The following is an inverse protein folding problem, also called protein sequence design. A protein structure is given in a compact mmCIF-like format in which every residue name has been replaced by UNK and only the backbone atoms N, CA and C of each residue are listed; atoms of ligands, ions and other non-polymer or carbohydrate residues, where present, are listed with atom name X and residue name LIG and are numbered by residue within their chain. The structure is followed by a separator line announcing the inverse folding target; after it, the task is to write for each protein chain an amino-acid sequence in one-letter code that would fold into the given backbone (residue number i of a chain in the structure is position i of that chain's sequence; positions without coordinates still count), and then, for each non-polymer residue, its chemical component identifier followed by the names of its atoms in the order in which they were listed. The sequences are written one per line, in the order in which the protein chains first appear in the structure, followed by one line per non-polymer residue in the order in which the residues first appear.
data_IF_673199826035
#
_entry.id   IF_673199826035
#
_cell.length_a   1.000
_cell.length_b   1.000
_cell.length_c   1.000
_cell.angle_alpha   90.00
_cell.angle_beta   90.00
_cell.angle_gamma   90.00
#
_symmetry.space_group_name_H-M   'P 1'
#
loop_
_entity.id
_entity.type
_entity.pdbx_description
1 polymer ?
#
# COMPACT_ATOMS: atom_id res chain seq x y z
N UNK A 1 -10.50 -15.60 -0.40
CA UNK A 1 -9.54 -16.26 1.27
C UNK A 1 -10.35 -17.43 2.12
N UNK A 2 -9.95 -18.40 2.94
CA UNK A 2 -10.80 -19.22 3.96
C UNK A 2 -11.12 -17.96 4.79
N UNK A 3 -12.71 -18.96 5.13
CA UNK A 3 -13.38 -18.08 6.01
C UNK A 3 -12.71 -17.47 7.29
N UNK A 4 -11.73 -18.65 7.82
CA UNK A 4 -11.21 -18.09 8.98
C UNK A 4 -10.09 -17.35 8.77
N UNK A 5 -9.06 -16.96 7.49
CA UNK A 5 -8.25 -15.69 7.63
C UNK A 5 -9.21 -14.50 7.42
N UNK A 6 -9.96 -14.61 6.88
CA UNK A 6 -11.16 -13.23 6.68
C UNK A 6 -11.59 -12.62 8.18
N UNK A 7 -11.60 -13.92 8.79
CA UNK A 7 -12.59 -13.46 10.11
C UNK A 7 -11.54 -12.34 11.22
N UNK A 8 -10.12 -12.89 10.83
CA UNK A 8 -9.36 -12.78 11.92
C UNK A 8 -7.85 -10.76 10.98
N UNK A 9 -7.88 -10.87 10.10
CA UNK A 9 -7.70 -9.92 9.14
C UNK A 9 -8.02 -8.96 9.37
N UNK A 10 -7.46 -7.51 9.77
CA UNK A 10 -8.02 -6.30 9.59
C UNK A 10 -7.87 -6.12 8.04
N UNK A 11 -8.53 -5.36 7.40
CA UNK A 11 -8.74 -4.54 6.06
C UNK A 11 -8.30 -3.21 5.80
N UNK A 12 -7.43 -2.39 5.47
CA UNK A 12 -7.37 -0.76 5.28
C UNK A 12 -8.82 -0.52 3.84
N UNK A 13 -9.54 0.44 4.32
CA UNK A 13 -10.34 1.34 3.68
C UNK A 13 -9.97 2.03 2.14
N UNK A 14 -8.30 2.13 2.64
CA UNK A 14 -7.85 3.64 1.24
C UNK A 14 -6.55 2.58 0.44
N UNK A 15 -6.00 3.30 0.19
CA UNK A 15 -5.66 2.59 -1.18
C UNK A 15 -3.97 1.82 -0.75
N UNK A 16 -4.16 1.84 0.55
CA UNK A 16 -3.07 1.30 1.16
C UNK A 16 -3.87 -0.81 1.56
N UNK A 17 -5.20 -0.91 0.83
CA UNK A 17 -5.46 -2.24 1.08
C UNK A 17 -5.25 -3.30 0.37
N UNK A 18 -4.04 -3.36 -0.82
CA UNK A 18 -3.89 -4.45 -1.16
C UNK A 18 -2.19 -4.61 0.22
N UNK A 19 -1.46 -3.92 0.05
CA UNK A 19 -0.18 -3.86 1.03
C UNK A 19 -0.88 -3.81 2.81
N UNK A 20 -1.82 -3.56 2.93
CA UNK A 20 -2.20 -3.85 4.67
C UNK A 20 -2.60 -5.14 4.68
N UNK A 21 -3.30 -5.99 3.73
CA UNK A 21 -3.96 -7.16 3.67
C UNK A 21 -2.94 -8.18 3.84
N UNK A 22 -1.41 -7.43 2.48
CA UNK A 22 -0.79 -8.21 2.63
C UNK A 22 0.20 -8.66 4.01
N UNK A 23 0.20 -7.31 4.75
CA UNK A 23 0.61 -7.54 5.92
C UNK A 23 0.36 -7.96 7.00
N UNK A 24 -1.50 -8.46 7.10
CA UNK A 24 -2.23 -8.75 7.87
C UNK A 24 -2.23 -10.66 7.48
N UNK A 25 -1.95 -10.94 6.30
CA UNK A 25 -1.67 -12.55 5.82
C UNK A 25 0.04 -12.90 6.84
N UNK A 26 0.82 -11.85 6.58
CA UNK A 26 2.49 -12.06 6.99
C UNK A 26 2.12 -12.40 8.80
N UNK A 27 1.58 -11.15 9.42
CA UNK A 27 0.85 -11.73 10.41
C UNK A 27 0.33 -12.56 10.92
N UNK A 28 -0.83 -12.86 9.87
CA UNK A 28 -1.98 -14.37 10.35
C UNK A 28 -1.19 -15.44 10.21
N UNK A 29 -0.38 -15.62 8.93
CA UNK A 29 -0.17 -16.74 8.10
C UNK A 29 1.99 -17.38 8.26
N UNK A 30 1.86 -18.24 8.33
CA UNK A 30 3.39 -18.45 8.19
C UNK A 30 4.30 -18.44 6.86
N UNK A 31 5.07 -17.78 6.59
CA UNK A 31 5.56 -17.78 4.98
C UNK A 31 5.46 -18.61 4.09
N UNK A 32 5.51 -20.22 4.61
CA UNK A 32 5.16 -21.36 3.59
C UNK A 32 3.99 -21.47 3.42
N UNK A 33 3.01 -20.75 4.06
CA UNK A 33 1.54 -20.67 3.62
C UNK A 33 1.01 -19.55 2.48
N UNK A 34 2.46 -18.74 1.96
CA UNK A 34 1.94 -17.94 0.93
C UNK A 34 2.71 -18.57 -0.20
N UNK A 35 1.85 -18.36 -1.15
CA UNK A 35 2.35 -18.47 -2.61
C UNK A 35 1.99 -17.53 -3.54
N UNK A 36 2.83 -16.85 -4.48
CA UNK A 36 2.32 -15.91 -5.75
C UNK A 36 2.23 -17.17 -6.99
N UNK A 37 0.94 -17.07 -7.51
CA UNK A 37 0.41 -18.06 -8.73
C UNK A 37 0.95 -17.02 -9.89
N UNK A 38 0.87 -17.45 -11.17
CA UNK A 38 1.03 -16.93 -12.39
C UNK A 38 -0.53 -16.74 -12.57
N UNK A 39 -0.87 -16.02 -13.33
CA UNK A 39 -2.39 -15.81 -13.12
C UNK A 39 -3.03 -15.52 -14.88
N UNK A 40 -1.90 -14.91 -15.92
CA UNK A 40 -2.49 -14.75 -17.12
C UNK A 40 -1.12 -14.24 -17.68
N UNK A 41 -0.70 -14.78 -19.16
CA UNK A 41 0.30 -14.67 -20.00
C UNK A 41 0.20 -12.69 -19.89
N UNK A 42 -0.86 -12.09 -20.39
CA UNK A 42 -1.12 -10.44 -20.08
C UNK A 42 -2.25 -10.06 -19.00
N UNK A 43 -1.36 -8.85 -18.42
CA UNK A 43 -2.56 -8.29 -17.83
C UNK A 43 -2.62 -7.11 -18.13
N UNK A 44 -3.47 -6.31 -18.86
CA UNK A 44 -4.32 -5.48 -18.64
C UNK A 44 -4.80 -4.93 -17.94
N UNK A 45 -4.20 -3.06 -17.35
CA UNK A 45 -4.36 -2.45 -16.54
C UNK A 45 -4.74 -1.25 -17.20
N UNK A 46 -5.78 -0.18 -15.82
CA UNK A 46 -5.66 0.53 -15.93
C UNK A 46 -4.59 1.77 -15.37
N UNK A 47 -4.40 2.68 -16.57
CA UNK A 47 -3.09 3.73 -16.31
C UNK A 47 -3.68 4.50 -15.03
N UNK A 48 -3.08 5.23 -14.32
CA UNK A 48 -3.84 6.00 -13.58
C UNK A 48 -2.30 7.78 -14.24
N UNK A 49 -2.44 8.63 -13.98
CA UNK A 49 -1.99 9.81 -14.51
C UNK A 49 -0.92 10.11 -12.83
N UNK A 50 0.63 10.35 -12.97
CA UNK A 50 1.27 10.85 -12.04
C UNK A 50 0.72 11.61 -10.88
N UNK A 51 0.55 12.85 -11.49
CA UNK A 51 -0.32 13.99 -10.79
C UNK A 51 0.55 14.46 -10.12
N UNK A 52 2.18 15.26 -10.26
CA UNK A 52 2.66 15.65 -9.53
C UNK A 52 2.04 17.04 -8.64
N UNK A 53 1.51 18.01 -8.69
CA UNK A 53 0.85 18.79 -8.46
C UNK A 53 -0.13 19.06 -7.88
N UNK A 54 -0.62 17.14 -7.58
CA UNK A 54 -2.25 17.22 -6.70
C UNK A 54 -2.38 15.95 -6.02
N UNK A 55 -1.49 16.16 -4.47
CA UNK A 55 -1.62 14.99 -3.79
C UNK A 55 -2.42 13.90 -3.45
N UNK A 56 -3.78 14.40 -4.04
CA UNK A 56 -5.12 13.49 -3.58
C UNK A 56 -5.83 13.04 -5.13
N UNK A 57 -4.27 12.91 -5.75
CA UNK A 57 -5.20 12.27 -7.26
C UNK A 57 -3.75 11.69 -7.74
N UNK A 58 -4.00 10.78 -8.40
CA UNK A 58 -2.91 10.03 -9.21
C UNK A 58 -2.12 8.83 -8.86
N UNK A 59 -1.32 8.13 -8.93
CA UNK A 59 0.10 7.96 -8.51
C UNK A 59 0.26 8.79 -7.05
N UNK A 60 0.87 9.85 -7.12
CA UNK A 60 1.24 10.61 -5.94
C UNK A 60 0.12 10.37 -4.59
N UNK A 61 -0.94 10.64 -4.48
CA UNK A 61 -2.02 10.05 -3.79
C UNK A 61 -1.79 8.24 -3.57
N UNK A 62 -1.76 7.64 -4.46
CA UNK A 62 -1.31 6.08 -4.21
C UNK A 62 -0.73 6.53 -3.35
N UNK A 63 1.23 6.09 -3.84
CA UNK A 63 2.09 6.30 -3.57
C UNK A 63 1.86 6.80 -1.93
N UNK A 64 1.79 7.56 -1.37
CA UNK A 64 1.62 8.82 -0.32
C UNK A 64 0.33 7.48 1.07
N UNK A 65 -0.62 7.48 0.03
CA UNK A 65 -0.95 6.58 1.28
C UNK A 65 -0.83 5.05 1.38
N UNK A 66 0.05 4.41 0.62
CA UNK A 66 0.64 3.28 0.39
C UNK A 66 1.67 3.32 1.70
N UNK A 67 2.93 4.31 1.34
CA UNK A 67 4.07 4.96 2.53
C UNK A 67 3.45 4.65 3.83
N UNK A 68 2.35 5.59 3.92
CA UNK A 68 1.67 6.14 5.03
C UNK A 68 0.86 4.42 6.04
N UNK A 69 0.44 3.25 4.84
CA UNK A 69 0.22 2.11 5.31
C UNK A 69 0.83 1.53 5.88
N UNK A 70 2.12 1.28 5.26
CA UNK A 70 3.37 0.53 5.27
C UNK A 70 4.07 0.85 6.93
N UNK A 71 4.46 2.35 6.74
CA UNK A 71 4.87 2.94 7.77
C UNK A 71 4.11 2.46 9.28
N UNK A 72 2.56 2.87 9.29
CA UNK A 72 2.23 2.55 10.68
C UNK A 72 2.14 0.40 10.78
N UNK A 73 1.89 -0.09 9.49
CA UNK A 73 2.44 -1.89 9.86
C UNK A 73 3.70 -1.87 9.99
N UNK A 74 4.85 -0.87 10.07
CA UNK A 74 6.25 -1.56 10.05
C UNK A 74 6.13 -1.00 12.12
N UNK A 75 5.78 0.08 12.16
CA UNK A 75 5.81 0.47 13.70
C UNK A 75 4.74 0.02 14.54
N UNK A 76 3.51 -1.06 14.05
CA UNK A 76 3.07 -1.42 15.02
C UNK A 76 3.35 -3.37 15.18
N UNK A 77 4.50 -3.72 14.76
CA UNK A 77 5.28 -4.21 14.74
C UNK A 77 6.58 -3.74 15.73
N UNK A 78 6.76 -2.71 16.40
CA UNK A 78 7.93 -2.80 17.43
C UNK A 78 8.69 -1.97 16.38
N UNK A 79 8.59 -1.70 14.91
CA UNK A 79 10.17 -0.88 14.32
C UNK A 79 9.82 1.01 14.76
N UNK A 80 11.44 1.27 14.97
CA UNK A 80 11.37 2.65 14.82
C UNK A 80 11.34 3.69 14.37
N UNK A 81 10.14 3.97 13.47
CA UNK A 81 10.58 4.88 12.36
C UNK A 81 10.84 6.68 13.03
N UNK A 82 11.64 6.33 13.59
CA UNK A 82 12.13 7.86 14.24
C UNK A 82 12.68 9.20 12.65
N UNK A 83 11.98 10.16 13.07
CA UNK A 83 12.48 11.30 12.22
C UNK A 83 13.51 11.53 10.70
N UNK A 84 14.36 10.72 12.01
CA UNK A 84 16.04 10.97 11.86
C UNK A 84 16.10 9.57 10.57
N UNK A 85 15.38 8.64 10.99
CA UNK A 85 15.35 7.57 9.93
C UNK A 85 15.03 7.38 8.87
N UNK A 86 12.96 8.39 8.78
CA UNK A 86 12.73 8.75 7.25
C UNK A 86 13.25 9.63 6.59
N UNK A 87 13.99 10.54 7.15
CA UNK A 87 14.99 11.28 6.18
C UNK A 87 15.84 10.42 5.12
N UNK A 88 16.68 9.89 6.18
CA UNK A 88 17.73 8.50 5.73
C UNK A 88 16.75 7.78 4.79
N UNK A 89 15.96 7.22 4.78
CA UNK A 89 14.82 6.63 4.05
C UNK A 89 15.07 7.53 2.44
N UNK A 90 14.08 8.43 2.53
CA UNK A 90 13.70 9.52 1.67
C UNK A 90 15.43 9.58 0.80
N UNK A 91 16.46 10.13 1.42
CA UNK A 91 17.64 10.15 0.52
C UNK A 91 18.62 8.62 0.12
N UNK A 92 18.02 7.55 0.59
CA UNK A 92 18.44 6.57 0.03
C UNK A 92 17.48 5.97 -0.89
N UNK A 93 16.26 6.13 -1.14
CA UNK A 93 15.26 5.99 -1.82
C UNK A 93 15.56 6.75 -3.64
N UNK A 94 16.02 8.34 -3.27
CA UNK A 94 16.25 9.30 -4.49
C UNK A 94 17.54 8.39 -4.63
N UNK A 95 18.31 7.81 -4.48
CA UNK A 95 19.90 7.21 -4.96
C UNK A 95 19.50 6.37 -5.74
N UNK A 96 19.09 5.64 -5.03
CA UNK A 96 18.42 3.81 -5.31
C UNK A 96 17.47 4.15 -6.86
N UNK A 97 16.73 5.13 -6.84
CA UNK A 97 15.97 5.66 -7.91
C UNK A 97 16.63 5.96 -9.09
N UNK A 98 17.97 6.80 -8.92
CA UNK A 98 18.07 6.98 -10.17
C UNK A 98 19.25 6.58 -10.31
N UNK A 99 19.65 5.28 -9.72
CA UNK A 99 20.93 4.25 -10.10
C UNK A 99 20.24 3.34 -10.78
N UNK A 100 18.68 3.20 -10.32
CA UNK A 100 17.29 2.07 -10.98
C UNK A 100 17.12 3.03 -12.97
N UNK A 101 17.29 4.16 -12.79
CA UNK A 101 16.74 5.23 -14.33
C UNK A 101 17.96 4.43 -15.26
N UNK A 102 19.28 4.79 -14.63
CA UNK A 102 20.66 4.77 -15.72
C UNK A 102 20.35 3.29 -15.85
N UNK A 103 20.15 2.39 -15.08
CA UNK A 103 20.30 0.61 -15.26
C UNK A 103 19.18 0.23 -16.81
N UNK A 104 17.98 0.29 -16.54
CA UNK A 104 16.79 0.49 -17.17
C UNK A 104 16.94 1.38 -18.80
N UNK A 105 17.52 1.94 -18.49
CA UNK A 105 18.16 3.04 -19.93
C UNK A 105 19.20 2.36 -20.59
N UNK A 106 20.28 1.61 -19.48
CA UNK A 106 20.98 1.24 -20.88
C UNK A 106 20.55 -0.28 -21.10
N UNK A 107 19.47 -1.03 -20.15
CA UNK A 107 18.50 -2.67 -20.38
C UNK A 107 18.18 -1.67 -22.20
N UNK A 108 17.13 -0.95 -21.81
CA UNK A 108 15.95 -0.16 -22.75
C UNK A 108 17.18 0.09 -24.82
N UNK A 109 18.37 0.63 -24.25
CA UNK A 109 18.98 0.79 -24.94
C UNK A 109 19.92 -0.39 -26.03
N UNK A 110 19.78 -1.09 -25.26
CA UNK A 110 20.78 -2.51 -25.64
C UNK A 110 19.39 -3.34 -26.73
N UNK A 111 18.00 -3.17 -25.86
CA UNK A 111 17.31 -3.83 -26.66
C UNK A 111 16.78 -2.69 -27.35
N UNK A 112 16.98 -1.73 -28.16
CA UNK A 112 16.36 -0.60 -29.28
C UNK A 112 15.04 -0.27 -28.42
N UNK A 113 14.90 -0.25 -27.59
CA UNK A 113 13.20 -0.01 -26.66
C UNK A 113 13.58 1.87 -26.80
N UNK A 114 12.69 2.43 -26.69
CA UNK A 114 12.46 3.92 -26.27
C UNK A 114 12.81 4.28 -24.21
N UNK A 115 13.40 4.95 -24.21
CA UNK A 115 13.07 5.69 -22.28
C UNK A 115 13.45 7.11 -22.58
N UNK A 116 12.61 7.31 -21.69
CA UNK A 116 12.36 9.07 -21.53
C UNK A 116 13.01 9.09 -19.93
N UNK A 117 14.57 9.19 -19.88
CA UNK A 117 15.06 9.90 -18.60
C UNK A 117 14.24 10.86 -17.84
N UNK A 118 13.83 11.78 -18.73
CA UNK A 118 13.23 12.87 -18.22
C UNK A 118 11.62 12.71 -17.40
N UNK A 119 11.54 11.49 -17.87
CA UNK A 119 9.40 11.54 -17.77
C UNK A 119 10.15 10.59 -16.13
N UNK A 120 11.05 9.66 -16.09
CA UNK A 120 11.40 8.73 -15.19
C UNK A 120 11.72 9.51 -13.90
N UNK A 121 12.99 11.01 -14.32
CA UNK A 121 13.18 11.70 -13.41
C UNK A 121 12.08 12.24 -12.45
N UNK A 122 10.67 13.42 -13.24
CA UNK A 122 10.07 13.52 -12.50
C UNK A 122 8.77 12.47 -11.85
N UNK A 123 8.66 11.06 -12.31
CA UNK A 123 7.77 10.26 -11.47
C UNK A 123 8.80 9.86 -10.07
N UNK A 124 9.90 9.74 -10.13
CA UNK A 124 11.08 9.42 -9.30
C UNK A 124 10.67 11.09 -8.02
N UNK A 125 10.84 11.94 -8.67
CA UNK A 125 10.67 13.11 -7.44
C UNK A 125 9.59 13.02 -7.31
N UNK A 126 8.27 13.11 -8.20
CA UNK A 126 6.94 12.52 -7.39
C UNK A 126 6.55 11.86 -6.63
N UNK A 127 7.26 10.69 -6.54
CA UNK A 127 7.46 9.23 -5.39
C UNK A 127 7.83 9.64 -4.01
N UNK A 128 8.94 10.60 -4.32
CA UNK A 128 9.94 11.32 -3.07
C UNK A 128 9.24 12.37 -2.52
N UNK A 129 8.13 12.92 -3.10
CA UNK A 129 7.53 14.14 -2.51
C UNK A 129 6.21 13.20 -1.81
N UNK A 130 5.72 12.05 -2.53
CA UNK A 130 4.80 11.26 -1.47
C UNK A 130 5.34 10.34 -0.33
N UNK A 131 6.44 10.20 -0.17
CA UNK A 131 7.37 9.87 0.90
C UNK A 131 7.65 10.60 1.53
N UNK A 132 7.39 11.75 1.82
CA UNK A 132 7.49 12.97 2.65
C UNK A 132 6.59 13.22 3.25
N UNK A 133 5.16 13.53 2.22
CA UNK A 133 3.96 13.73 2.82
C UNK A 133 3.45 12.70 4.00
N UNK A 134 3.87 11.14 3.34
CA UNK A 134 3.88 9.77 4.51
C UNK A 134 3.81 10.26 5.67
N UNK A 135 5.44 10.30 5.59
CA UNK A 135 6.35 10.72 6.79
C UNK A 135 5.84 11.72 7.55
N UNK A 136 6.03 13.14 7.01
CA UNK A 136 5.18 13.96 7.62
C UNK A 136 3.81 13.93 8.70
N UNK A 137 3.09 12.84 8.16
CA UNK A 137 1.67 12.62 8.33
C UNK A 137 1.86 11.38 9.39
N UNK A 138 2.66 10.55 9.41
CA UNK A 138 3.15 9.49 10.44
C UNK A 138 3.73 10.47 11.57
N UNK A 139 4.54 10.77 11.57
CA UNK A 139 5.10 11.91 12.96
C UNK A 139 4.37 12.63 13.50
N UNK A 140 3.18 12.88 13.35
CA UNK A 140 2.63 13.79 13.50
C UNK A 140 1.05 13.15 14.07
N UNK A 141 0.91 12.08 13.25
CA UNK A 141 -0.12 11.05 14.38
C UNK A 141 0.09 9.78 13.55
N UNK A 142 0.68 8.96 14.60
CA UNK A 142 1.65 7.57 13.92
C UNK A 142 0.40 6.65 14.24
N UNK A 143 -0.53 6.93 14.71
CA UNK A 143 -2.22 5.69 14.59
C UNK A 143 -3.20 6.18 13.69
N UNK A 144 -3.62 7.33 13.90
CA UNK A 144 -4.35 7.88 12.47
C UNK A 144 -5.68 6.82 12.35
N UNK A 145 -6.87 6.96 11.71
CA UNK A 145 -7.91 6.25 11.47
C UNK A 145 -7.48 5.25 11.97
N UNK A 146 -8.11 4.15 12.46
CA UNK A 146 -7.17 2.54 13.07
C UNK A 146 -8.19 1.68 11.80
N UNK A 147 -7.27 1.17 11.74
CA UNK A 147 -7.81 -0.52 10.61
C UNK A 147 -9.65 -0.74 10.83
N UNK A 148 -10.27 -0.80 9.86
CA UNK A 148 -11.50 -1.68 9.88
C UNK A 148 -11.57 -2.72 11.19
N UNK A 149 -12.52 -2.78 12.15
CA UNK A 149 -11.91 -3.95 13.03
C UNK A 149 -12.54 -5.43 12.19
N UNK A 150 -11.30 -6.46 12.89
CA UNK A 150 -12.06 -7.58 12.01
C UNK A 150 -12.77 -8.28 12.89
N UNK A 151 -13.83 -9.16 11.94
CA UNK A 151 -14.89 -9.79 11.95
C UNK A 151 -14.86 -10.62 13.25
N UNK A 152 -14.04 -11.00 14.04
CA UNK A 152 -13.74 -11.96 15.49
C UNK A 152 -14.25 -11.09 16.61
N UNK A 153 -13.73 -9.52 16.63
CA UNK A 153 -14.11 -8.29 17.14
C UNK A 153 -15.30 -7.38 17.00
N UNK A 154 -15.77 -7.36 15.82
CA UNK A 154 -17.37 -7.16 15.82
C UNK A 154 -18.19 -7.96 16.55
N UNK A 155 -18.10 -9.38 16.22
CA UNK A 155 -19.02 -10.57 16.54
C UNK A 155 -18.91 -10.86 17.52
N UNK A 156 -17.76 -10.18 18.47
CA UNK A 156 -17.41 -10.31 19.60
C UNK A 156 -18.26 -9.14 20.75
N UNK A 157 -18.43 -7.87 20.23
CA UNK A 157 -18.52 -6.67 20.37
C UNK A 157 -20.31 -6.65 20.49
N UNK A 158 -20.79 -7.56 19.34
CA UNK A 158 -22.43 -6.93 18.94
C UNK A 158 -22.59 -8.27 17.98
N UNK A 159 -22.76 -9.51 19.41
CA UNK A 159 -22.89 -11.22 18.97
C UNK A 159 -24.09 -11.30 17.44
N UNK A 160 -25.10 -10.45 17.36
CA UNK A 160 -26.30 -10.25 16.58
C UNK A 160 -26.09 -9.75 15.30
N UNK A 161 -24.93 -9.19 15.35
CA UNK A 161 -23.93 -8.26 13.56
C UNK A 161 -24.21 -9.37 12.50
N UNK A 162 -24.36 -10.39 12.31
CA UNK A 162 -23.97 -11.03 11.33
C UNK A 162 -25.62 -11.10 11.37
N UNK A 163 -26.48 -11.40 11.73
CA UNK A 163 -27.62 -12.14 11.34
C UNK A 163 -28.74 -10.42 10.94
N UNK A 164 -27.84 -9.19 11.53
CA UNK A 164 -28.73 -8.01 11.01
C UNK A 164 -28.05 -7.72 9.49
N UNK A 165 -26.66 -7.85 9.24
CA UNK A 165 -26.16 -7.75 7.90
C UNK A 165 -26.70 -8.43 6.81
N UNK A 166 -27.27 -9.96 7.14
CA UNK A 166 -28.01 -10.63 6.66
C UNK A 166 -29.08 -10.09 6.02
N UNK A 167 -30.06 -9.52 7.23
CA UNK A 167 -31.32 -9.06 6.92
C UNK A 167 -31.13 -7.93 6.28
N UNK A 168 -29.89 -6.84 6.38
CA UNK A 168 -30.06 -5.59 5.21
C UNK A 168 -29.71 -5.58 4.24
N UNK A 169 -29.33 -6.99 4.14
CA UNK A 169 -28.51 -7.53 2.44
C UNK A 169 -29.77 -7.67 1.71
N UNK A 170 -30.70 -8.48 2.39
CA UNK A 170 -31.87 -9.38 1.74
C UNK A 170 -32.88 -8.16 1.60
N UNK A 171 -33.33 -7.00 2.40
CA UNK A 171 -34.08 -6.08 2.47
C UNK A 171 -33.91 -4.78 1.17
N UNK A 172 -32.27 -4.86 1.19
CA UNK A 172 -31.91 -3.64 -0.04
C UNK A 172 -31.96 -5.05 -1.46
N UNK A 173 -31.91 -6.14 -1.04
CA UNK A 173 -32.46 -6.95 -2.89
C UNK A 173 -33.73 -7.20 -2.91
N UNK A 174 -34.90 -6.72 -2.05
CA UNK A 174 -36.26 -6.49 -2.70
C UNK A 174 -37.12 -5.07 -3.36
#
# INVERSE_FOLDING_TARGET
MITDLARINRIPWDWGLEVGVLSEVFRNCSLRRICQVDLADNYEHKHQELSPDDPNKGLLRMSTDIAKNLFRNLASEGIDLSESLLKTLKATYLRTAQETITKYHDDAAVNGLDFDRHEEGVTVDTFSKGIELASKAFVEDPLSIPLIPNWSRVTSAIPDFLERLKNAVNDDNT
#
